data_IF_384068867482
#
_entry.id   IF_384068867482
#
_cell.length_a   1.000
_cell.length_b   1.000
_cell.length_c   1.000
_cell.angle_alpha   90.00
_cell.angle_beta   90.00
_cell.angle_gamma   90.00
#
_symmetry.space_group_name_H-M   'P 1'
#
loop_
_entity.id
_entity.type
_entity.pdbx_description
1 polymer ?
#
# COMPACT_ATOMS: atom_id res chain seq x y z
N UNK A 1 0.14 -22.40 -2.22
CA UNK A 1 -0.61 -21.55 -2.28
C UNK A 1 -0.87 -20.72 -0.89
N UNK A 2 -0.25 -19.80 -0.88
CA UNK A 2 -0.23 -18.82 0.81
C UNK A 2 -0.62 -17.78 0.70
N UNK A 3 -1.70 -17.10 1.62
CA UNK A 3 -1.95 -15.50 1.57
C UNK A 3 -1.46 -14.82 2.70
N UNK A 4 -0.35 -13.80 2.09
CA UNK A 4 0.52 -13.47 3.78
C UNK A 4 -0.48 -12.24 4.19
N UNK A 5 -0.47 -11.76 4.95
CA UNK A 5 -1.27 -10.43 5.66
C UNK A 5 0.04 -9.70 6.06
N UNK A 6 0.37 -8.26 5.73
CA UNK A 6 1.46 -7.79 6.34
C UNK A 6 1.13 -6.16 6.73
N UNK A 7 1.35 -6.10 7.39
CA UNK A 7 0.57 -4.73 8.26
C UNK A 7 1.85 -3.72 7.61
N UNK A 8 1.53 -2.22 8.18
CA UNK A 8 2.11 -0.71 7.81
C UNK A 8 3.77 -0.84 7.29
N UNK A 9 3.77 -1.45 5.87
CA UNK A 9 4.73 -1.26 5.29
C UNK A 9 5.49 0.46 5.41
N UNK A 10 4.54 1.38 5.29
CA UNK A 10 5.01 2.41 5.69
C UNK A 10 6.34 3.41 4.42
N UNK A 11 6.46 3.05 3.95
CA UNK A 11 7.80 3.35 2.71
C UNK A 11 8.71 2.43 3.33
N UNK A 12 8.85 1.36 3.89
CA UNK A 12 10.08 0.94 4.26
C UNK A 12 10.08 -0.52 3.06
N UNK A 13 10.71 -0.17 1.68
CA UNK A 13 10.52 -1.01 1.23
C UNK A 13 11.55 -2.21 0.77
N UNK A 14 12.62 -1.66 1.38
CA UNK A 14 14.10 -2.92 2.00
C UNK A 14 13.38 -3.90 2.57
N UNK A 15 12.88 -3.38 3.72
CA UNK A 15 12.15 -4.05 4.68
C UNK A 15 11.21 -5.36 4.22
N UNK A 16 10.16 -4.67 3.15
CA UNK A 16 9.08 -5.74 2.80
C UNK A 16 9.89 -6.66 1.72
N UNK A 17 11.07 -6.38 0.39
CA UNK A 17 11.55 -7.13 0.07
C UNK A 17 12.42 -8.23 0.98
N UNK A 18 12.77 -7.82 1.98
CA UNK A 18 13.81 -8.92 2.97
C UNK A 18 12.57 -9.54 3.39
N UNK A 19 11.48 -9.23 3.62
CA UNK A 19 10.58 -9.92 4.56
C UNK A 19 9.93 -11.15 3.55
N UNK A 20 9.44 -10.60 2.21
CA UNK A 20 8.72 -11.47 1.36
C UNK A 20 10.15 -12.81 0.62
N UNK A 21 11.32 -12.26 0.61
CA UNK A 21 12.51 -12.81 0.62
C UNK A 21 12.18 -14.04 1.68
N UNK A 22 12.34 -14.30 3.04
CA UNK A 22 12.41 -14.68 4.07
C UNK A 22 11.06 -15.54 4.51
N UNK A 23 9.72 -15.04 4.03
CA UNK A 23 9.00 -16.05 3.73
C UNK A 23 8.91 -17.08 2.32
N UNK A 24 9.71 -17.24 1.58
CA UNK A 24 10.06 -17.51 0.40
C UNK A 24 8.72 -17.65 -0.44
N UNK A 25 8.15 -16.14 -0.48
CA UNK A 25 7.25 -15.40 -1.35
C UNK A 25 7.14 -15.87 -2.67
N UNK A 26 6.28 -16.22 -3.55
CA UNK A 26 6.00 -16.49 -5.16
C UNK A 26 5.29 -16.23 -5.91
N UNK A 27 5.69 -14.74 -6.64
CA UNK A 27 4.36 -14.42 -7.58
C UNK A 27 4.10 -15.39 -8.61
N UNK A 28 2.27 -15.53 -8.36
CA UNK A 28 1.99 -16.48 -8.95
C UNK A 28 1.22 -17.81 -8.15
N UNK A 29 2.28 -18.27 -7.21
CA UNK A 29 1.70 -18.56 -6.59
C UNK A 29 1.12 -18.66 -5.29
N UNK A 30 1.43 -17.27 -4.51
CA UNK A 30 1.08 -16.73 -3.34
C UNK A 30 0.53 -15.37 -3.37
N UNK A 31 0.02 -15.43 -2.40
CA UNK A 31 -0.83 -13.69 -2.71
C UNK A 31 -0.50 -12.96 -1.33
N UNK A 32 -0.28 -11.72 -1.12
CA UNK A 32 0.14 -10.82 0.06
C UNK A 32 -1.22 -9.74 -0.24
N UNK A 33 -1.73 -9.33 1.14
CA UNK A 33 -2.87 -8.80 1.36
C UNK A 33 -2.29 -7.22 2.71
N UNK A 34 -2.34 -6.24 2.16
CA UNK A 34 -1.46 -5.65 3.21
C UNK A 34 -2.67 -4.62 3.54
N UNK A 35 -2.26 -4.18 4.93
CA UNK A 35 -3.54 -4.00 6.18
C UNK A 35 -3.62 -2.09 5.44
N UNK A 36 -3.32 -1.55 4.94
CA UNK A 36 -3.43 -0.47 4.27
C UNK A 36 -1.97 0.52 5.28
N UNK A 37 -1.61 2.07 4.83
CA UNK A 37 -0.57 2.37 5.65
C UNK A 37 0.76 1.94 4.68
N UNK A 38 0.93 2.14 3.59
CA UNK A 38 1.65 1.61 2.65
C UNK A 38 3.23 2.44 2.52
N UNK A 39 2.70 3.96 2.55
CA UNK A 39 3.58 4.89 2.04
C UNK A 39 3.57 5.99 3.61
N UNK A 40 4.48 6.94 3.77
CA UNK A 40 5.26 8.02 4.31
C UNK A 40 5.86 7.17 5.63
N UNK A 41 6.54 8.11 6.41
CA UNK A 41 7.39 8.02 7.50
C UNK A 41 8.67 7.18 7.16
N UNK A 42 8.81 6.26 6.16
CA UNK A 42 9.71 5.40 5.68
C UNK A 42 10.55 6.31 4.22
N UNK A 43 11.84 5.93 3.86
CA UNK A 43 12.84 6.65 3.10
C UNK A 43 12.11 6.32 1.93
N UNK A 44 11.36 5.49 1.12
CA UNK A 44 10.86 4.65 0.31
C UNK A 44 9.52 4.56 -0.37
N UNK A 45 8.55 5.79 -0.06
CA UNK A 45 7.31 5.41 -0.05
C UNK A 45 6.96 5.68 -1.90
N UNK A 46 7.43 6.01 -2.92
CA UNK A 46 7.67 6.02 -3.78
C UNK A 46 7.85 4.53 -4.67
N UNK A 47 9.06 3.83 -4.21
CA UNK A 47 9.29 2.45 -4.45
C UNK A 47 8.29 1.75 -4.24
N UNK A 48 7.70 1.86 -2.83
CA UNK A 48 6.60 0.76 -2.26
C UNK A 48 5.73 0.60 -3.10
N UNK A 49 5.27 2.15 -3.46
CA UNK A 49 4.04 1.58 -3.71
C UNK A 49 3.92 1.34 -5.49
N UNK A 50 4.84 1.67 -6.39
CA UNK A 50 5.13 1.27 -7.29
C UNK A 50 5.42 0.05 -7.27
N UNK A 51 6.17 -0.65 -6.52
CA UNK A 51 6.29 -2.17 -6.88
C UNK A 51 5.05 -2.85 -6.10
N UNK A 52 3.88 -2.49 -5.53
CA UNK A 52 2.39 -3.50 -5.20
C UNK A 52 1.80 -2.95 -6.31
N UNK A 53 1.73 -2.09 -6.86
CA UNK A 53 0.80 -1.30 -8.07
C UNK A 53 1.35 -2.00 -8.99
N UNK A 54 2.48 -2.54 -9.51
CA UNK A 54 3.08 -3.49 -10.27
C UNK A 54 2.95 -5.10 -10.53
N UNK A 55 2.57 -5.45 -9.12
CA UNK A 55 2.08 -6.74 -8.92
C UNK A 55 0.60 -6.66 -8.22
N UNK A 56 -0.42 -5.77 -8.88
CA UNK A 56 -1.71 -6.12 -8.80
C UNK A 56 -2.23 -7.23 -9.38
N UNK A 57 -3.36 -7.60 -8.16
CA UNK A 57 -3.89 -8.88 -8.59
C UNK A 57 -3.45 -10.05 -7.73
N UNK A 58 -1.65 -10.18 -7.19
CA UNK A 58 -1.09 -10.68 -6.51
C UNK A 58 -1.12 -9.80 -5.29
N UNK A 59 -1.34 -8.87 -5.13
CA UNK A 59 -0.60 -7.97 -4.07
C UNK A 59 -1.93 -6.91 -4.13
N UNK A 60 -2.69 -6.86 -2.66
CA UNK A 60 -3.67 -6.12 -2.76
C UNK A 60 -3.45 -5.32 -1.30
N UNK A 61 -4.38 -4.08 -1.48
CA UNK A 61 -4.16 -3.45 -0.04
C UNK A 61 -5.95 -3.11 -0.01
N UNK A 62 -5.84 -2.45 1.43
CA UNK A 62 -6.75 -1.91 1.75
C UNK A 62 -6.53 -0.12 2.42
N UNK A 63 -6.91 1.11 2.41
CA UNK A 63 -6.72 2.19 2.57
C UNK A 63 -6.61 2.57 4.07
N UNK A 64 -5.47 2.72 4.09
CA UNK A 64 -5.04 3.57 5.64
C UNK A 64 -4.80 4.81 6.08
N UNK A 65 -4.36 5.07 7.09
CA UNK A 65 -4.47 6.94 7.15
C UNK A 65 -3.56 7.67 5.96
N UNK A 66 -2.15 6.77 6.38
CA UNK A 66 -1.19 7.74 5.45
C UNK A 66 -1.47 7.52 4.05
N UNK A 67 -2.52 6.59 3.46
CA UNK A 67 -2.63 6.23 2.06
C UNK A 67 -3.76 7.51 1.38
N UNK A 68 -4.59 7.56 2.49
CA UNK A 68 -5.78 8.83 2.59
C UNK A 68 -5.14 9.70 2.61
N UNK A 69 -3.87 10.51 3.73
CA UNK A 69 -2.98 11.47 3.64
C UNK A 69 -2.45 11.76 2.15
N UNK A 70 -1.80 10.68 1.40
CA UNK A 70 -1.27 11.23 0.60
C UNK A 70 -2.32 11.68 -0.91
N UNK A 71 -3.42 10.95 -0.68
CA UNK A 71 -4.25 11.03 -1.57
C UNK A 71 -4.83 12.73 -1.74
N UNK A 72 -4.99 13.01 -0.23
CA UNK A 72 -5.22 14.58 0.14
C UNK A 72 -4.07 15.22 -0.39
N UNK A 73 -2.91 15.42 -0.02
CA UNK A 73 -1.87 15.99 -0.19
C UNK A 73 -1.88 15.85 -2.41
N UNK A 74 -1.97 15.32 -2.92
CA UNK A 74 -2.06 15.06 -4.43
C UNK A 74 -3.86 15.96 -4.88
N UNK A 75 -4.59 15.69 -3.70
CA UNK A 75 -5.32 16.51 -4.77
C UNK A 75 -5.80 18.50 -4.16
N UNK A 76 -4.72 18.43 -3.73
CA UNK A 76 -4.52 19.71 -2.93
C UNK A 76 -3.38 20.51 -3.06
N UNK A 77 -3.72 21.51 -4.11
CA UNK A 77 -2.56 22.72 -4.45
C UNK A 77 -1.64 23.03 -2.85
N UNK A 78 -2.03 23.65 -2.05
CA UNK A 78 -2.04 24.69 -0.70
C UNK A 78 -1.70 23.47 0.40
N UNK A 79 -1.21 21.50 0.21
CA UNK A 79 -1.55 21.08 0.92
C UNK A 79 -0.31 21.37 1.82
N UNK A 80 -0.37 21.25 3.51
CA UNK A 80 0.49 21.47 4.53
C UNK A 80 0.73 20.05 5.17
N UNK A 81 1.98 20.01 4.63
CA UNK A 81 3.25 18.90 5.09
C UNK A 81 3.34 18.78 6.32
N UNK A 82 3.02 17.91 6.87
CA UNK A 82 3.70 17.29 8.84
C UNK A 82 5.42 17.18 8.26
N UNK A 83 6.57 17.80 9.16
CA UNK A 83 8.30 17.40 9.46
C UNK A 83 8.28 16.44 8.74
N UNK A 84 7.45 14.98 9.33
CA UNK A 84 7.85 13.77 9.06
C UNK A 84 7.58 13.03 7.88
N UNK A 85 6.47 13.86 7.05
CA UNK A 85 5.86 13.20 6.05
C UNK A 85 6.97 12.98 5.12
N UNK A 86 7.21 11.74 4.07
CA UNK A 86 8.02 11.39 3.18
C UNK A 86 7.29 11.02 1.80
N UNK A 87 6.26 11.79 1.39
CA UNK A 87 5.20 11.42 0.40
C UNK A 87 4.97 12.02 -0.88
N UNK A 88 6.42 13.26 -0.83
CA UNK A 88 6.78 14.41 -1.49
C UNK A 88 7.75 13.80 -2.89
N UNK A 89 7.95 12.91 -2.73
CA UNK A 89 8.68 11.95 -3.84
C UNK A 89 7.53 11.58 -4.87
N UNK A 90 6.26 10.74 -4.24
CA UNK A 90 5.25 10.80 -4.76
C UNK A 90 4.60 11.79 -5.59
N UNK A 91 4.57 13.01 -4.95
CA UNK A 91 3.84 13.59 -5.71
C UNK A 91 4.69 14.69 -7.07
N UNK A 92 6.21 14.26 -6.88
CA UNK A 92 6.61 14.51 -7.75
C UNK A 92 7.36 14.20 -8.38
N UNK A 93 6.70 12.56 -8.69
CA UNK A 93 7.29 11.70 -9.56
C UNK A 93 6.57 11.88 -11.19
N UNK A 94 7.06 11.46 -12.15
CA UNK A 94 6.50 11.45 -13.44
C UNK A 94 4.78 10.81 -13.66
N UNK A 95 4.91 9.79 -12.79
CA UNK A 95 4.12 8.67 -12.62
C UNK A 95 2.79 8.72 -11.53
N UNK A 96 2.46 10.41 -11.18
CA UNK A 96 2.01 10.17 -10.23
C UNK A 96 0.52 10.31 -10.03
N UNK A 97 -0.03 10.66 -11.41
CA UNK A 97 -1.33 10.16 -11.72
C UNK A 97 -1.87 9.02 -11.60
N UNK A 98 -0.68 8.29 -12.36
CA UNK A 98 -1.35 6.96 -12.86
C UNK A 98 -1.30 6.13 -11.14
N UNK A 99 -0.06 6.32 -10.42
CA UNK A 99 -0.10 6.06 -9.00
C UNK A 99 -1.12 6.55 -8.03
N UNK A 100 -1.38 7.59 -7.94
CA UNK A 100 -2.73 7.62 -7.27
C UNK A 100 -4.51 7.62 -7.33
N UNK A 101 -4.36 7.28 -8.93
CA UNK A 101 -5.64 6.66 -9.22
C UNK A 101 -5.97 5.57 -9.25
N UNK A 102 -4.24 4.41 -9.35
CA UNK A 102 -4.78 3.54 -8.60
C UNK A 102 -4.78 3.03 -7.56
N UNK A 103 -4.26 3.45 -6.17
CA UNK A 103 -4.46 3.78 -5.06
C UNK A 103 -5.78 3.96 -4.71
N UNK A 104 -6.68 5.23 -4.98
CA UNK A 104 -7.87 5.92 -5.20
C UNK A 104 -8.58 4.66 -5.19
N UNK A 105 -8.86 3.69 -5.99
CA UNK A 105 -9.37 2.90 -6.22
C UNK A 105 -9.76 1.39 -5.55
N UNK A 106 -8.69 1.45 -4.43
CA UNK A 106 -8.28 0.89 -3.52
C UNK A 106 -9.76 0.64 -2.59
N UNK A 107 -9.96 -0.97 -1.71
CA UNK A 107 -10.97 -0.32 -0.98
C UNK A 107 -10.64 -0.12 0.36
N UNK A 108 -11.36 -0.03 1.00
CA UNK A 108 -11.66 0.53 2.42
C UNK A 108 -11.63 -1.06 3.81
N UNK A 109 -11.54 -1.81 2.63
CA UNK A 109 -11.95 -3.08 3.80
C UNK A 109 -11.66 -4.12 2.50
N UNK A 110 -10.97 -5.29 3.07
CA UNK A 110 -11.38 -6.72 1.91
C UNK A 110 -11.66 -7.67 2.76
N UNK A 111 -12.66 -8.47 2.01
CA UNK A 111 -13.14 -9.96 2.49
C UNK A 111 -12.02 -10.85 1.67
N UNK A 112 -11.25 -11.64 2.08
CA UNK A 112 -10.74 -12.89 1.23
C UNK A 112 -11.73 -13.71 1.34
N UNK A 113 -12.01 -14.07 -0.22
CA UNK A 113 -12.19 -15.59 -0.41
C UNK A 113 -12.80 -16.69 0.43
N UNK A 114 -11.32 -16.94 0.63
CA UNK A 114 -11.51 -18.07 1.49
C UNK A 114 -11.82 -18.31 3.02
N UNK A 115 -11.96 -16.75 2.98
CA UNK A 115 -12.97 -16.55 4.67
C UNK A 115 -14.19 -15.79 4.67
N UNK A 116 -14.68 -16.14 3.38
CA UNK A 116 -16.35 -16.30 3.18
C UNK A 116 -17.65 -16.53 4.65
N UNK A 117 -17.36 -17.34 5.11
CA UNK A 117 -17.48 -17.89 6.66
C UNK A 117 -17.50 -17.30 7.20
N UNK A 118 -15.74 -16.25 7.73
CA UNK A 118 -15.86 -15.44 8.52
C UNK A 118 -16.75 -14.11 8.32
N UNK A 119 -17.07 -13.39 9.93
CA UNK A 119 -17.12 -11.76 10.30
C UNK A 119 -16.02 -10.82 10.74
N UNK A 120 -15.58 -10.62 9.75
CA UNK A 120 -14.40 -9.48 9.88
C UNK A 120 -15.00 -8.22 10.38
N UNK A 121 -13.83 -7.93 11.31
CA UNK A 121 -14.51 -6.55 11.70
C UNK A 121 -14.11 -5.65 10.67
N UNK A 122 -15.28 -4.53 10.21
CA UNK A 122 -14.15 -3.62 9.57
C UNK A 122 -14.12 -2.57 9.95
N UNK A 123 -12.80 -2.18 9.96
CA UNK A 123 -12.34 -0.58 10.19
C UNK A 123 -12.49 0.14 9.69
N UNK A 124 -13.57 1.30 10.34
CA UNK A 124 -13.94 2.52 9.48
C UNK A 124 -12.61 3.15 9.73
#
# INVERSE_FOLDING_TARGET
MATYIIGDVQGCFDALKRLLSAIGFEKGRDNVIFTGDLVNRGPESLATLRFIKENDGTMQTVLGNHDLHLLSAGEEKNFIYHKKDTIQEIITAPDKDQLLSWLRKQPLYLIPVSYTHLTLPTKA
#
